data_IF_655542000470
#
_entry.id   IF_655542000470
#
_cell.length_a   1.000
_cell.length_b   1.000
_cell.length_c   1.000
_cell.angle_alpha   90.00
_cell.angle_beta   90.00
_cell.angle_gamma   90.00
#
_symmetry.space_group_name_H-M   'P 1'
#
loop_
_entity.id
_entity.type
_entity.pdbx_description
1 polymer ?
#
# COMPACT_ATOMS: atom_id res chain seq x y z
N UNK A 1 17.48 23.62 -18.67
CA UNK A 1 19.27 23.35 -18.48
C UNK A 1 19.43 22.31 -19.31
N UNK A 2 20.28 22.27 -20.61
CA UNK A 2 20.59 21.43 -21.29
C UNK A 2 21.06 20.37 -21.04
N UNK A 3 20.89 19.29 -20.61
CA UNK A 3 21.93 17.93 -19.72
C UNK A 3 23.26 18.12 -20.64
N UNK A 4 24.16 17.97 -19.24
CA UNK A 4 25.85 17.53 -19.41
C UNK A 4 25.77 16.89 -20.51
N UNK A 5 25.00 15.40 -21.16
CA UNK A 5 25.18 15.09 -22.42
C UNK A 5 24.64 15.36 -23.90
N UNK A 6 24.07 16.17 -23.50
CA UNK A 6 23.55 16.89 -24.94
C UNK A 6 24.50 18.25 -25.36
N UNK A 7 25.42 18.53 -24.32
CA UNK A 7 26.85 19.23 -24.11
C UNK A 7 28.40 18.61 -25.21
N UNK A 8 28.75 17.33 -24.08
CA UNK A 8 29.36 16.19 -24.71
C UNK A 8 28.53 15.99 -26.17
N UNK A 9 27.77 15.46 -26.11
CA UNK A 9 27.16 15.06 -27.99
C UNK A 9 27.56 16.37 -29.05
N UNK A 10 27.23 17.75 -29.21
CA UNK A 10 27.36 18.87 -29.33
C UNK A 10 28.51 19.27 -29.61
N UNK A 11 29.36 19.13 -28.87
CA UNK A 11 30.91 18.86 -28.81
C UNK A 11 31.66 18.38 -29.51
N UNK A 12 31.18 16.97 -29.66
CA UNK A 12 31.90 15.90 -30.30
C UNK A 12 31.64 16.18 -31.39
N UNK A 13 30.39 16.45 -32.31
CA UNK A 13 30.03 16.68 -33.79
C UNK A 13 30.79 17.77 -33.97
N UNK A 14 31.08 18.87 -32.86
CA UNK A 14 31.45 20.05 -33.48
C UNK A 14 33.17 19.20 -33.75
N UNK A 15 34.11 18.58 -33.01
CA UNK A 15 35.21 18.48 -33.24
C UNK A 15 35.34 17.16 -34.27
N UNK A 16 34.32 15.91 -34.34
CA UNK A 16 34.28 15.08 -35.81
C UNK A 16 34.31 16.18 -37.30
N UNK A 17 33.26 17.23 -37.20
CA UNK A 17 32.96 18.07 -38.55
C UNK A 17 34.42 18.72 -38.17
N UNK A 18 35.18 19.12 -37.50
CA UNK A 18 36.67 20.23 -37.68
C UNK A 18 37.56 19.20 -38.03
N UNK A 19 37.52 17.96 -37.39
CA UNK A 19 38.63 17.10 -38.56
C UNK A 19 38.19 16.25 -39.55
N UNK A 20 36.72 16.21 -39.85
CA UNK A 20 36.30 16.16 -41.44
C UNK A 20 37.27 17.30 -42.44
N UNK A 21 36.68 18.22 -41.93
CA UNK A 21 37.20 19.90 -42.73
C UNK A 21 38.70 19.48 -42.72
N UNK A 22 39.22 19.44 -41.50
CA UNK A 22 40.87 18.89 -41.67
C UNK A 22 41.10 18.47 -42.90
N UNK A 23 40.83 17.00 -42.68
CA UNK A 23 41.42 16.13 -43.81
C UNK A 23 40.87 16.65 -45.01
N UNK A 24 39.85 17.11 -45.50
CA UNK A 24 39.31 17.69 -46.93
C UNK A 24 40.05 18.82 -47.19
N UNK A 25 40.12 19.48 -46.29
CA UNK A 25 41.56 20.88 -46.68
C UNK A 25 42.71 20.62 -46.69
N UNK A 26 43.54 19.08 -46.05
CA UNK A 26 44.82 18.63 -46.38
C UNK A 26 45.26 19.58 -47.09
N UNK A 27 45.42 19.45 -48.41
CA UNK A 27 46.12 19.37 -49.72
C UNK A 27 46.05 21.31 -49.93
N UNK A 28 45.16 21.97 -49.15
CA UNK A 28 44.72 23.43 -49.79
C UNK A 28 45.23 24.36 -48.74
N UNK A 29 46.36 23.81 -47.23
CA UNK A 29 46.48 24.67 -46.07
C UNK A 29 47.73 24.40 -46.06
N UNK A 30 48.42 25.62 -46.29
CA UNK A 30 50.10 25.01 -46.08
C UNK A 30 50.52 24.56 -44.73
N UNK A 31 49.86 24.94 -43.71
CA UNK A 31 50.23 24.39 -42.21
C UNK A 31 49.81 22.90 -41.72
N UNK A 32 48.68 22.32 -42.58
CA UNK A 32 48.34 20.86 -42.70
C UNK A 32 48.96 20.20 -43.30
N UNK A 33 49.25 20.17 -44.62
CA UNK A 33 50.12 19.74 -45.23
C UNK A 33 51.87 19.50 -45.09
N UNK A 34 52.48 19.72 -44.13
CA UNK A 34 53.67 19.34 -43.07
C UNK A 34 53.55 18.52 -42.01
N UNK A 35 52.07 18.41 -42.07
CA UNK A 35 51.72 16.85 -40.98
C UNK A 35 51.34 15.51 -41.65
N UNK A 36 52.09 14.56 -41.05
CA UNK A 36 51.92 13.48 -41.85
C UNK A 36 50.39 13.05 -41.68
N UNK A 37 50.00 12.12 -42.75
CA UNK A 37 48.20 12.23 -43.08
C UNK A 37 48.44 11.31 -41.72
N UNK A 38 48.36 9.78 -41.32
CA UNK A 38 48.75 9.39 -40.20
C UNK A 38 48.68 9.50 -38.73
N UNK A 39 49.22 11.18 -38.50
CA UNK A 39 48.94 11.37 -37.37
C UNK A 39 47.26 11.82 -37.07
N UNK A 40 47.01 12.74 -38.44
CA UNK A 40 45.33 13.12 -37.76
C UNK A 40 44.31 11.83 -38.14
N UNK A 41 44.92 11.26 -38.71
CA UNK A 41 44.04 9.46 -38.93
C UNK A 41 44.02 8.83 -37.31
N UNK A 42 45.04 8.57 -36.93
CA UNK A 42 45.21 8.06 -35.59
C UNK A 42 44.66 9.04 -34.60
N UNK A 43 44.75 10.12 -34.64
CA UNK A 43 44.48 11.13 -33.61
C UNK A 43 42.67 10.94 -33.56
N UNK A 44 41.99 11.08 -34.90
CA UNK A 44 40.63 10.86 -35.49
C UNK A 44 40.21 9.30 -34.74
N UNK A 45 40.33 8.24 -34.95
CA UNK A 45 40.32 7.24 -34.65
C UNK A 45 40.45 6.55 -32.75
N UNK A 46 41.27 7.41 -32.48
CA UNK A 46 41.66 7.20 -31.05
C UNK A 46 40.46 7.47 -30.31
N UNK A 47 40.29 9.44 -30.82
CA UNK A 47 39.36 10.08 -29.81
C UNK A 47 37.86 9.53 -30.39
N UNK A 48 37.52 8.78 -31.59
CA UNK A 48 36.18 8.42 -31.95
C UNK A 48 36.16 7.22 -31.40
N UNK A 49 37.18 6.32 -30.96
CA UNK A 49 37.18 4.96 -29.97
C UNK A 49 36.95 5.05 -28.43
N UNK A 50 37.52 6.50 -27.80
CA UNK A 50 37.35 6.64 -26.26
C UNK A 50 36.18 6.88 -26.44
N UNK A 51 35.33 7.86 -27.45
CA UNK A 51 34.30 8.73 -27.21
C UNK A 51 33.32 7.60 -27.05
N UNK A 52 33.06 6.58 -28.47
CA UNK A 52 32.34 5.58 -28.13
C UNK A 52 32.23 4.41 -27.39
N UNK A 53 33.33 4.19 -26.70
CA UNK A 53 33.59 3.64 -25.36
C UNK A 53 33.16 4.02 -24.26
N UNK A 54 32.94 5.54 -23.90
CA UNK A 54 32.31 6.71 -22.94
C UNK A 54 30.74 5.98 -23.15
N UNK A 55 30.68 6.22 -24.16
CA UNK A 55 28.98 6.01 -24.81
C UNK A 55 28.82 4.97 -24.11
N UNK A 56 29.50 3.75 -24.97
CA UNK A 56 28.51 2.44 -24.11
C UNK A 56 28.64 1.99 -23.02
N UNK A 57 29.78 2.63 -21.83
CA UNK A 57 30.21 2.81 -20.60
C UNK A 57 28.64 3.26 -20.36
N UNK A 58 28.00 4.51 -20.62
CA UNK A 58 27.21 5.05 -19.88
C UNK A 58 26.01 4.33 -20.13
N UNK A 59 25.99 3.83 -21.64
CA UNK A 59 24.53 3.36 -21.64
C UNK A 59 24.20 2.07 -21.25
N UNK A 60 25.65 1.42 -20.46
CA UNK A 60 25.56 0.12 -19.82
C UNK A 60 25.21 0.34 -18.43
N UNK A 61 25.54 1.20 -17.96
CA UNK A 61 25.09 1.76 -16.61
C UNK A 61 24.20 2.49 -16.20
N UNK A 62 23.73 3.12 -17.07
CA UNK A 62 22.06 3.87 -17.07
C UNK A 62 21.57 1.95 -17.25
N UNK A 63 21.66 1.28 -18.34
CA UNK A 63 20.85 -0.11 -18.09
C UNK A 63 20.41 -0.63 -16.74
N UNK A 64 21.81 -0.83 -16.06
CA UNK A 64 22.21 -1.61 -15.29
C UNK A 64 21.14 -0.80 -13.95
N UNK A 65 21.73 0.52 -14.08
CA UNK A 65 20.90 1.46 -12.75
C UNK A 65 19.58 1.24 -12.64
N UNK A 66 18.41 0.92 -14.07
CA UNK A 66 17.27 0.70 -14.00
C UNK A 66 17.04 -0.72 -13.77
N UNK A 67 17.40 -1.56 -13.85
CA UNK A 67 17.38 -3.02 -13.73
C UNK A 67 17.81 -3.25 -11.84
N UNK A 68 18.48 -2.54 -11.71
CA UNK A 68 18.86 -2.81 -9.98
C UNK A 68 18.00 -1.87 -8.84
N UNK A 69 17.14 -0.76 -9.74
CA UNK A 69 16.34 0.34 -9.29
C UNK A 69 14.95 -0.83 -9.38
N UNK A 70 14.57 -1.17 -10.77
CA UNK A 70 13.16 -1.96 -10.69
C UNK A 70 13.38 -3.24 -9.59
N UNK A 71 14.77 -4.10 -9.49
CA UNK A 71 14.77 -5.15 -8.70
C UNK A 71 14.60 -4.59 -7.08
N UNK A 72 14.91 -3.41 -6.34
CA UNK A 72 14.87 -2.64 -5.47
C UNK A 72 13.56 -2.41 -5.05
N UNK A 73 12.74 -2.33 -6.24
CA UNK A 73 11.43 -1.61 -5.54
C UNK A 73 10.30 -2.53 -5.51
N UNK A 74 10.79 -3.76 -6.63
CA UNK A 74 9.72 -4.83 -6.06
C UNK A 74 10.22 -5.90 -5.06
N UNK A 75 11.58 -5.59 -4.16
CA UNK A 75 12.18 -6.03 -3.05
C UNK A 75 11.04 -5.48 -1.60
N UNK A 76 11.04 -4.32 -1.79
CA UNK A 76 10.64 -3.23 -1.34
C UNK A 76 8.74 -3.63 -1.16
N UNK A 77 8.59 -3.75 -1.83
CA UNK A 77 6.96 -4.13 -2.62
C UNK A 77 6.52 -5.48 -1.61
N UNK A 78 7.46 -6.32 -2.19
CA UNK A 78 7.45 -7.87 -1.31
C UNK A 78 7.69 -7.68 0.42
N UNK A 79 8.53 -6.82 0.67
CA UNK A 79 8.92 -7.30 2.01
C UNK A 79 7.54 -6.00 2.75
N UNK A 80 6.50 -5.05 2.06
CA UNK A 80 5.33 -4.80 2.35
C UNK A 80 4.54 -5.43 2.40
N UNK A 81 4.21 -6.21 1.60
CA UNK A 81 3.13 -7.00 1.49
C UNK A 81 3.33 -8.23 3.22
N UNK A 82 4.69 -8.90 3.07
CA UNK A 82 4.71 -9.80 4.24
C UNK A 82 4.10 -9.19 5.23
N UNK A 83 4.53 -8.14 5.83
CA UNK A 83 4.59 -7.14 6.57
C UNK A 83 2.97 -6.88 6.72
N UNK A 84 2.28 -6.65 5.87
CA UNK A 84 1.09 -6.09 5.91
C UNK A 84 0.11 -7.56 5.82
N UNK A 85 0.46 -8.17 4.94
CA UNK A 85 -0.37 -9.37 4.66
C UNK A 85 -1.18 -10.47 6.20
N UNK A 86 0.07 -10.12 7.02
CA UNK A 86 -0.52 -11.06 7.73
C UNK A 86 -1.58 -10.04 9.00
N UNK A 87 -1.50 -8.94 9.01
CA UNK A 87 -2.72 -7.80 9.59
C UNK A 87 -3.87 -8.05 9.09
N UNK A 88 -3.96 -7.83 7.50
CA UNK A 88 -5.37 -8.60 6.60
C UNK A 88 -5.90 -9.64 7.16
N UNK A 89 -5.05 -10.53 7.19
CA UNK A 89 -5.71 -12.14 7.30
C UNK A 89 -6.27 -12.00 8.90
N UNK A 90 -5.63 -11.62 9.97
CA UNK A 90 -5.49 -10.90 11.16
C UNK A 90 -7.33 -10.25 11.40
N UNK A 91 -7.11 -9.16 10.25
CA UNK A 91 -8.05 -7.96 10.41
C UNK A 91 -9.68 -9.13 9.66
N UNK A 92 -9.05 -9.97 8.81
CA UNK A 92 -10.81 -10.69 7.72
C UNK A 92 -11.16 -11.98 9.46
N UNK A 93 -9.86 -12.77 10.12
CA UNK A 93 -10.93 -13.22 10.78
C UNK A 93 -11.30 -12.66 11.98
N UNK A 94 -11.36 -11.57 12.40
CA UNK A 94 -12.12 -10.75 13.13
C UNK A 94 -13.01 -9.84 13.52
N UNK A 95 -13.08 -9.75 11.50
CA UNK A 95 -14.08 -9.36 10.81
C UNK A 95 -15.34 -10.64 10.79
N UNK A 96 -14.44 -11.57 10.10
CA UNK A 96 -15.98 -13.04 10.21
C UNK A 96 -16.49 -13.15 11.38
N UNK A 97 -15.74 -12.95 12.59
CA UNK A 97 -16.26 -13.49 13.91
C UNK A 97 -17.28 -11.93 14.56
N UNK A 98 -17.32 -10.70 13.65
CA UNK A 98 -17.69 -9.86 13.81
C UNK A 98 -19.32 -9.48 13.04
N UNK A 99 -19.17 -10.04 12.17
CA UNK A 99 -19.84 -9.99 10.61
C UNK A 99 -20.80 -11.52 10.43
N UNK A 100 -20.43 -12.20 11.53
CA UNK A 100 -21.25 -13.56 11.28
C UNK A 100 -22.13 -13.62 12.81
N UNK A 101 -23.76 -13.93 12.95
CA UNK A 101 -24.01 -14.07 14.23
C UNK A 101 -23.52 -15.91 14.78
N UNK A 102 -23.43 -15.74 15.99
CA UNK A 102 -22.77 -16.72 16.72
C UNK A 102 -23.30 -18.11 16.43
N UNK A 103 -25.18 -18.50 16.17
CA UNK A 103 -25.39 -19.62 15.32
C UNK A 103 -25.07 -19.67 14.41
N UNK A 104 -24.48 -19.27 13.48
CA UNK A 104 -23.80 -19.44 11.93
C UNK A 104 -22.62 -19.52 12.04
N UNK A 105 -21.93 -19.55 12.81
CA UNK A 105 -20.67 -19.46 12.52
C UNK A 105 -20.34 -21.05 12.76
N UNK A 106 -19.47 -21.21 11.52
CA UNK A 106 -18.87 -22.80 11.34
C UNK A 106 -17.34 -22.81 12.02
N UNK A 107 -17.28 -24.18 12.70
CA UNK A 107 -15.90 -24.42 13.90
C UNK A 107 -15.34 -25.23 13.04
N UNK A 108 -14.15 -25.08 12.75
CA UNK A 108 -12.49 -26.30 12.32
C UNK A 108 -12.47 -25.68 11.11
N UNK A 109 -12.07 -26.39 9.86
CA UNK A 109 -11.43 -26.05 9.12
C UNK A 109 -12.37 -25.91 7.82
N UNK A 110 -13.78 -25.80 7.81
CA UNK A 110 -14.51 -25.61 7.14
C UNK A 110 -14.86 -23.58 6.99
N UNK A 111 -14.27 -22.90 8.34
CA UNK A 111 -14.75 -22.00 8.51
C UNK A 111 -14.56 -20.53 7.68
N UNK A 112 -16.13 -20.17 7.21
CA UNK A 112 -16.25 -19.46 6.12
C UNK A 112 -14.88 -17.87 6.17
N UNK A 113 -14.69 -17.46 4.93
CA UNK A 113 -14.04 -16.62 4.80
C UNK A 113 -14.54 -15.41 5.13
N UNK A 114 -14.41 -14.02 5.78
CA UNK A 114 -15.25 -12.84 6.07
C UNK A 114 -15.65 -12.60 4.35
N UNK A 115 -17.18 -12.03 4.32
CA UNK A 115 -18.16 -11.83 3.87
C UNK A 115 -17.91 -10.14 3.95
N UNK A 116 -17.53 -9.71 2.81
CA UNK A 116 -17.70 -8.20 3.09
C UNK A 116 -19.01 -7.50 2.55
N UNK A 117 -19.95 -8.09 1.88
CA UNK A 117 -21.11 -7.80 2.25
C UNK A 117 -22.31 -7.97 2.77
N UNK A 118 -22.19 -8.48 4.49
CA UNK A 118 -22.65 -8.25 5.23
C UNK A 118 -23.71 -7.25 5.72
N UNK A 119 -24.94 -7.86 6.09
CA UNK A 119 -25.54 -7.00 6.64
C UNK A 119 -25.51 -6.42 8.11
N UNK A 120 -26.30 -5.05 8.32
CA UNK A 120 -25.87 -4.38 9.69
C UNK A 120 -26.40 -5.53 10.73
N UNK A 121 -27.33 -6.11 10.62
CA UNK A 121 -28.00 -6.88 11.45
C UNK A 121 -26.96 -8.18 11.71
N UNK A 122 -25.96 -8.52 10.87
CA UNK A 122 -25.69 -9.75 11.45
C UNK A 122 -24.08 -9.24 12.39
N UNK A 123 -23.94 -7.89 12.63
CA UNK A 123 -23.29 -7.74 13.51
C UNK A 123 -23.81 -7.65 15.12
N UNK A 124 -25.00 -8.03 15.43
CA UNK A 124 -25.63 -8.27 16.70
C UNK A 124 -25.15 -8.77 17.44
N UNK A 125 -24.08 -10.07 17.43
CA UNK A 125 -23.51 -10.78 18.43
C UNK A 125 -22.08 -9.83 18.91
N UNK A 126 -21.61 -8.63 18.47
CA UNK A 126 -20.15 -8.08 18.39
C UNK A 126 -20.16 -8.31 19.66
N UNK A 127 -20.72 -7.86 21.10
CA UNK A 127 -20.42 -7.92 22.86
C UNK A 127 -20.05 -9.78 23.01
N UNK A 128 -20.49 -10.65 22.41
CA UNK A 128 -19.99 -11.77 22.67
C UNK A 128 -18.33 -12.30 22.36
N UNK A 129 -17.83 -12.58 23.50
CA UNK A 129 -16.76 -13.66 23.15
C UNK A 129 -16.85 -14.31 21.91
N UNK A 130 -15.44 -14.54 21.25
CA UNK A 130 -15.14 -15.39 20.20
C UNK A 130 -14.74 -16.94 20.57
N UNK A 131 -14.83 -17.24 21.82
CA UNK A 131 -14.24 -18.81 22.29
C UNK A 131 -13.34 -19.16 21.51
N UNK A 132 -12.31 -18.28 21.30
CA UNK A 132 -11.37 -18.95 19.97
C UNK A 132 -10.26 -19.22 21.25
N UNK A 133 -9.73 -20.64 21.29
CA UNK A 133 -8.22 -20.63 22.17
C UNK A 133 -7.27 -19.70 21.85
N UNK A 134 -6.80 -19.31 21.06
CA UNK A 134 -5.73 -18.25 20.53
C UNK A 134 -5.80 -16.58 21.29
N UNK A 135 -6.76 -16.76 21.91
CA UNK A 135 -7.18 -14.90 22.35
C UNK A 135 -7.62 -14.89 23.85
N UNK A 136 -7.76 -14.00 24.68
CA UNK A 136 -8.51 -14.05 25.33
C UNK A 136 -10.23 -14.42 25.30
N UNK A 137 -10.63 -15.67 26.59
CA UNK A 137 -11.27 -16.45 25.85
C UNK A 137 -12.61 -15.50 26.09
N UNK A 138 -12.69 -14.39 26.85
CA UNK A 138 -13.50 -13.36 27.58
C UNK A 138 -13.45 -12.37 26.71
N UNK A 139 -12.74 -11.88 26.33
CA UNK A 139 -13.46 -9.95 25.34
C UNK A 139 -14.16 -10.49 24.39
N UNK A 140 -15.09 -9.44 24.25
CA UNK A 140 -15.96 -9.35 23.16
C UNK A 140 -15.12 -9.24 21.78
N UNK A 141 -15.90 -9.50 21.00
CA UNK A 141 -15.62 -9.61 19.35
C UNK A 141 -15.14 -8.35 18.99
N UNK A 142 -15.85 -7.27 19.10
CA UNK A 142 -15.58 -5.83 19.20
C UNK A 142 -14.28 -5.46 19.23
N UNK A 143 -13.93 -5.65 20.29
CA UNK A 143 -12.86 -5.05 21.24
C UNK A 143 -11.86 -5.54 20.29
N UNK A 144 -11.96 -7.03 19.93
CA UNK A 144 -10.57 -7.66 19.13
C UNK A 144 -10.70 -7.29 17.69
N UNK A 145 -11.74 -6.92 16.86
CA UNK A 145 -11.84 -6.23 15.82
C UNK A 145 -10.93 -5.12 16.21
N UNK A 146 -11.97 -3.89 16.63
CA UNK A 146 -10.86 -2.79 16.98
C UNK A 146 -9.63 -2.42 17.23
N UNK A 147 -8.98 -3.10 18.24
CA UNK A 147 -7.57 -3.79 18.31
C UNK A 147 -6.72 -3.84 17.20
N UNK A 148 -7.31 -5.07 16.28
CA UNK A 148 -7.03 -5.24 14.85
C UNK A 148 -6.66 -4.52 14.00
N UNK A 149 -7.44 -4.03 13.76
CA UNK A 149 -8.00 -2.69 12.91
C UNK A 149 -6.66 -1.22 13.15
N UNK A 150 -6.63 -1.36 14.72
CA UNK A 150 -5.57 -0.08 14.87
C UNK A 150 -4.00 -0.82 14.77
N UNK A 151 -4.08 -1.98 14.91
CA UNK A 151 -2.91 -2.88 14.47
C UNK A 151 -2.28 -2.87 13.37
N UNK A 152 -3.17 -3.11 12.10
CA UNK A 152 -3.10 -2.65 10.92
C UNK A 152 -2.82 -1.38 10.55
N UNK A 153 -3.93 -0.25 10.89
CA UNK A 153 -3.10 1.01 11.39
C UNK A 153 -1.95 1.55 11.23
N UNK A 154 -1.53 0.90 12.33
CA UNK A 154 -0.20 1.15 12.88
C UNK A 154 1.10 0.71 11.86
N UNK A 155 0.81 -0.81 11.51
CA UNK A 155 1.76 -1.51 10.62
C UNK A 155 1.59 -0.59 9.20
N UNK A 156 0.88 0.05 8.74
CA UNK A 156 0.59 0.80 7.19
C UNK A 156 1.27 2.01 7.38
N UNK A 157 1.15 2.77 8.69
CA UNK A 157 1.93 4.14 8.76
C UNK A 157 3.57 3.68 9.07
N UNK A 158 3.95 2.72 9.53
CA UNK A 158 5.08 1.48 9.51
C UNK A 158 5.72 1.91 7.72
N UNK A 159 4.95 1.28 7.03
CA UNK A 159 4.96 0.70 5.94
C UNK A 159 5.60 2.05 5.27
N UNK A 160 4.63 2.59 5.47
CA UNK A 160 4.63 4.21 4.30
C UNK A 160 5.57 4.92 4.94
N UNK A 161 6.30 5.01 5.99
CA UNK A 161 7.25 5.59 6.68
C UNK A 161 8.80 5.19 6.28
N UNK A 162 8.72 3.80 6.06
CA UNK A 162 10.38 3.22 6.25
C UNK A 162 10.34 2.26 4.81
N UNK A 163 9.31 2.16 3.91
CA UNK A 163 9.44 1.70 2.57
C UNK A 163 9.54 2.29 1.45
N UNK A 164 10.38 2.64 0.18
CA UNK A 164 9.73 3.16 -0.88
C UNK A 164 9.02 2.85 -1.93
N UNK A 165 7.88 3.02 -1.66
CA UNK A 165 6.41 2.68 -2.45
C UNK A 165 6.53 3.72 -3.92
N UNK A 166 7.30 4.51 -4.11
CA UNK A 166 7.64 5.48 -5.05
C UNK A 166 6.53 4.92 -6.87
N UNK A 167 7.60 3.83 -6.58
CA UNK A 167 6.79 2.98 -8.13
C UNK A 167 5.73 2.50 -7.66
N UNK A 168 4.89 2.09 -6.93
CA UNK A 168 3.63 1.34 -6.64
C UNK A 168 2.49 2.59 -5.53
N UNK A 169 2.17 3.90 -6.61
CA UNK A 169 1.37 4.54 -5.93
C UNK A 169 -0.09 4.33 -5.58
N UNK A 170 -0.42 3.60 -6.69
CA UNK A 170 -1.90 2.69 -6.02
C UNK A 170 -1.74 1.93 -4.48
N UNK A 171 -0.75 1.27 -4.19
CA UNK A 171 -0.66 0.78 -2.90
C UNK A 171 -0.42 1.80 -1.97
N UNK A 172 0.55 2.32 -2.15
CA UNK A 172 0.36 3.73 -1.05
C UNK A 172 -0.59 4.50 -0.74
N UNK A 173 -1.57 4.96 -1.90
CA UNK A 173 -2.45 5.44 -1.79
C UNK A 173 -3.39 4.36 -0.76
N UNK A 174 -4.15 3.32 -0.86
CA UNK A 174 -4.23 2.48 0.04
C UNK A 174 -4.29 2.46 0.74
N UNK A 175 -3.14 2.25 1.35
CA UNK A 175 -2.67 2.67 2.88
C UNK A 175 -2.80 3.58 3.34
N UNK A 176 -2.44 4.59 2.67
CA UNK A 176 -2.72 5.98 2.87
C UNK A 176 -4.57 6.07 3.39
N UNK A 177 -5.31 5.76 2.53
CA UNK A 177 -6.51 5.62 2.58
C UNK A 177 -7.07 4.81 3.41
N UNK A 178 -6.54 3.79 3.88
CA UNK A 178 -6.80 2.86 5.10
C UNK A 178 -6.66 3.52 6.58
N UNK A 179 -5.55 3.66 6.11
CA UNK A 179 -4.73 4.95 7.48
C UNK A 179 -6.03 5.79 8.38
N UNK A 180 -6.57 6.41 7.11
CA UNK A 180 -7.37 7.98 7.09
C UNK A 180 -8.71 7.38 7.57
N UNK A 181 -9.24 6.37 6.86
CA UNK A 181 -10.07 5.80 7.27
C UNK A 181 -10.71 5.67 9.01
N UNK A 182 -9.73 4.40 9.67
CA UNK A 182 -9.43 3.79 10.94
C UNK A 182 -9.54 5.25 11.78
N UNK A 183 -8.26 5.87 11.46
CA UNK A 183 -8.32 6.87 12.10
C UNK A 183 -9.60 8.01 12.67
N UNK A 184 -10.56 8.69 11.62
CA UNK A 184 -11.46 8.98 11.37
C UNK A 184 -12.42 8.19 12.01
N UNK A 185 -12.48 6.96 12.20
CA UNK A 185 -13.55 6.11 12.67
C UNK A 185 -13.18 5.48 14.35
N UNK A 186 -12.34 6.00 15.16
CA UNK A 186 -12.47 5.79 16.43
C UNK A 186 -13.48 6.11 17.00
N UNK A 187 -14.07 4.60 17.74
CA UNK A 187 -15.00 4.72 18.16
C UNK A 187 -14.96 3.61 19.47
N UNK A 188 -13.78 3.54 19.43
CA UNK A 188 -13.52 2.16 20.76
C UNK A 188 -13.91 2.52 22.67
N UNK A 189 -13.56 3.72 22.30
CA UNK A 189 -14.15 4.31 23.71
C UNK A 189 -15.84 4.58 23.79
N UNK A 190 -16.22 5.15 23.13
CA UNK A 190 -17.45 4.92 22.88
C UNK A 190 -18.18 3.94 23.40
N UNK A 191 -17.57 2.35 22.21
CA UNK A 191 -18.43 1.27 22.34
C UNK A 191 -17.72 0.66 23.43
N UNK A 192 -16.83 1.26 24.50
CA UNK A 192 -16.44 0.73 25.64
C UNK A 192 -17.14 1.32 26.66
N UNK A 193 -17.67 2.17 26.47
CA UNK A 193 -18.60 3.16 27.06
C UNK A 193 -20.04 2.46 27.28
N UNK A 194 -20.77 1.50 26.34
CA UNK A 194 -21.90 0.73 26.46
C UNK A 194 -21.21 -0.10 26.39
N UNK A 195 -20.25 -0.71 26.72
CA UNK A 195 -20.11 -2.25 27.00
C UNK A 195 -20.12 -2.32 28.71
N UNK A 196 -19.98 -1.09 29.36
CA UNK A 196 -19.96 -1.07 30.93
C UNK A 196 -21.39 -0.42 31.51
N UNK A 197 -21.74 0.42 30.50
CA UNK A 197 -23.28 1.23 31.17
C UNK A 197 -24.03 0.54 31.23
N UNK A 198 -24.35 1.11 32.31
CA UNK A 198 -25.83 0.12 33.02
C UNK A 198 -27.05 1.82 32.95
N UNK A 199 -28.05 1.34 32.91
CA UNK A 199 -29.58 2.45 33.42
C UNK A 199 -30.62 1.66 33.89
N UNK A 200 -31.74 2.21 33.76
CA UNK A 200 -33.02 1.73 34.92
C UNK A 200 -32.76 1.87 36.35
N UNK A 201 -33.16 1.16 37.24
CA UNK A 201 -33.19 0.85 38.67
C UNK A 201 -32.16 0.35 39.59
N UNK A 202 -31.47 0.46 39.96
CA UNK A 202 -30.42 -0.52 40.21
C UNK A 202 -30.73 -1.94 40.86
N UNK A 203 -31.88 -1.86 41.02
CA UNK A 203 -32.55 -3.07 41.63
C UNK A 203 -32.47 -4.33 40.43
N UNK A 204 -32.92 -3.57 38.97
CA UNK A 204 -32.88 -4.16 37.25
C UNK A 204 -32.69 -3.14 36.64
N UNK A 205 -31.02 -3.79 36.27
CA UNK A 205 -30.40 -3.06 35.32
C UNK A 205 -30.44 -3.16 34.04
N UNK A 206 -30.80 -2.17 33.76
CA UNK A 206 -30.56 -2.67 31.98
C UNK A 206 -29.25 -1.92 31.28
N UNK A 207 -28.43 -3.55 31.09
CA UNK A 207 -27.43 -2.70 30.28
C UNK A 207 -27.54 -2.31 28.80
N UNK A 208 -27.09 -1.40 28.69
CA UNK A 208 -26.98 -0.59 27.64
C UNK A 208 -26.33 -2.03 26.40
N UNK A 209 -25.88 -2.20 26.94
CA UNK A 209 -25.00 -3.04 25.49
C UNK A 209 -25.87 -4.64 24.91
N UNK A 210 -27.07 -5.02 25.76
CA UNK A 210 -28.09 -5.68 25.31
C UNK A 210 -28.85 -5.01 24.56
N UNK A 211 -28.96 -3.64 24.78
CA UNK A 211 -30.40 -2.88 24.55
C UNK A 211 -29.60 -2.44 22.71
N UNK A 212 -28.48 -2.17 22.65
CA UNK A 212 -27.52 -2.12 21.42
C UNK A 212 -27.57 -3.05 20.71
N UNK A 213 -27.36 -4.62 20.88
CA UNK A 213 -27.68 -6.20 20.62
C UNK A 213 -29.24 -5.83 19.82
N UNK A 214 -30.04 -5.62 20.26
CA UNK A 214 -31.31 -6.10 20.05
C UNK A 214 -31.97 -4.86 19.07
N UNK A 215 -31.10 -3.34 19.11
CA UNK A 215 -31.56 -2.41 17.88
C UNK A 215 -31.04 -3.01 16.71
N UNK A 216 -29.59 -3.63 16.95
CA UNK A 216 -28.94 -3.64 15.45
C UNK A 216 -28.95 -5.16 15.01
N UNK A 217 -29.86 -5.75 16.25
CA UNK A 217 -30.90 -7.44 15.51
C UNK A 217 -32.04 -6.84 14.55
N UNK A 218 -32.84 -5.94 15.61
CA UNK A 218 -34.16 -5.41 14.76
C UNK A 218 -33.98 -4.23 13.84
N UNK A 219 -32.68 -3.50 13.67
CA UNK A 219 -32.75 -2.57 12.87
C UNK A 219 -33.49 -2.60 11.55
N UNK A 220 -34.48 -1.94 10.89
CA UNK A 220 -34.57 -1.73 9.98
C UNK A 220 -34.47 0.09 8.83
N UNK A 221 -34.40 -0.39 7.73
CA UNK A 221 -33.94 0.75 7.13
C UNK A 221 -32.77 1.05 6.47
N UNK A 222 -32.13 1.99 6.00
CA UNK A 222 -31.37 2.48 5.24
C UNK A 222 -30.15 2.77 5.93
N UNK A 223 -29.32 1.69 6.08
CA UNK A 223 -27.85 1.99 7.14
C UNK A 223 -27.22 3.28 6.95
N UNK A 224 -27.41 4.50 7.73
CA UNK A 224 -27.17 5.78 7.46
C UNK A 224 -26.22 6.25 8.95
N UNK A 225 -25.85 7.23 8.98
CA UNK A 225 -25.70 8.23 9.97
C UNK A 225 -26.40 8.83 10.35
N UNK A 226 -26.96 9.13 11.47
CA UNK A 226 -28.03 10.13 11.90
C UNK A 226 -27.68 10.80 13.15
N UNK A 227 -28.72 12.32 13.20
CA UNK A 227 -28.11 13.36 14.09
C UNK A 227 -28.43 12.66 15.49
N UNK A 228 -27.63 12.59 16.41
CA UNK A 228 -27.67 12.27 17.64
C UNK A 228 -28.07 10.78 18.28
N UNK A 229 -27.64 9.90 17.45
CA UNK A 229 -28.20 8.67 17.07
C UNK A 229 -27.37 7.64 18.14
N UNK A 230 -27.55 7.04 18.95
CA UNK A 230 -26.98 6.16 20.03
C UNK A 230 -26.12 4.92 19.12
N UNK A 231 -27.23 4.73 18.09
CA UNK A 231 -26.36 3.52 16.72
C UNK A 231 -25.30 3.94 15.98
N UNK A 232 -24.96 5.23 15.72
CA UNK A 232 -24.08 5.86 15.22
C UNK A 232 -22.61 5.33 15.17
N UNK A 233 -22.33 4.67 16.86
CA UNK A 233 -20.91 4.50 16.61
C UNK A 233 -21.19 2.93 15.30
N UNK A 234 -22.01 2.13 15.98
CA UNK A 234 -21.96 0.68 14.94
C UNK A 234 -22.25 0.79 13.30
N UNK A 235 -22.92 2.02 13.10
CA UNK A 235 -22.95 2.36 12.17
C UNK A 235 -21.58 2.79 11.53
N UNK A 236 -20.73 3.30 11.85
CA UNK A 236 -19.60 3.36 11.77
C UNK A 236 -18.57 2.67 11.94
N UNK A 237 -18.84 1.58 12.76
CA UNK A 237 -17.87 0.51 12.76
C UNK A 237 -18.51 -0.47 11.36
N UNK A 238 -19.59 -0.53 11.00
CA UNK A 238 -20.33 -1.37 9.56
C UNK A 238 -19.64 -0.75 8.64
N UNK A 239 -19.69 0.70 8.48
CA UNK A 239 -18.19 0.92 7.43
C UNK A 239 -17.37 0.91 7.31
N UNK A 240 -16.79 1.01 8.48
CA UNK A 240 -15.08 0.79 8.74
C UNK A 240 -14.83 -0.88 8.17
N UNK A 241 -15.29 -1.65 8.97
CA UNK A 241 -15.18 -3.36 8.43
C UNK A 241 -15.21 -3.93 6.86
N UNK A 242 -16.36 -3.08 6.33
CA UNK A 242 -16.73 -3.20 5.25
C UNK A 242 -15.62 -2.38 3.95
N UNK A 243 -15.26 -1.20 4.63
CA UNK A 243 -14.27 -0.59 3.62
C UNK A 243 -13.10 -1.13 3.64
N UNK A 244 -12.38 -1.41 4.30
CA UNK A 244 -11.61 -2.12 4.94
C UNK A 244 -11.19 -3.76 3.93
N UNK A 245 -12.11 -3.99 4.10
CA UNK A 245 -12.48 -5.34 3.51
C UNK A 245 -12.62 -4.93 1.83
N UNK A 246 -13.14 -4.20 1.52
CA UNK A 246 -12.77 -4.04 0.00
C UNK A 246 -11.70 -3.53 -0.41
N UNK A 247 -10.65 -2.30 0.73
CA UNK A 247 -9.31 -2.43 0.22
C UNK A 247 -8.54 -3.15 -0.02
N UNK A 248 -8.56 -4.23 1.39
CA UNK A 248 -7.85 -5.75 1.13
C UNK A 248 -8.27 -6.73 0.23
N UNK A 249 -9.22 -6.65 -0.82
CA UNK A 249 -9.68 -7.54 -1.52
C UNK A 249 -8.70 -6.58 -2.65
N UNK A 250 -9.02 -5.23 -2.81
CA UNK A 250 -7.85 -4.49 -4.35
C UNK A 250 -6.77 -4.43 -4.14
N UNK A 251 -5.87 -4.55 -2.77
CA UNK A 251 -4.76 -5.00 -2.53
C UNK A 251 -4.23 -5.90 -2.99
N UNK A 252 -5.25 -7.38 -2.53
CA UNK A 252 -4.39 -8.35 -2.74
C UNK A 252 -4.71 -8.86 -4.23
N UNK A 253 -5.25 -7.96 -5.54
CA UNK A 253 -5.58 -8.31 -6.56
C UNK A 253 -4.25 -7.53 -6.93
N UNK A 254 -4.28 -6.51 -6.95
CA UNK A 254 -2.97 -5.17 -6.78
C UNK A 254 -2.01 -6.16 -7.14
N UNK A 255 -1.41 -6.50 -5.97
CA UNK A 255 -0.34 -7.34 -5.70
C UNK A 255 0.42 -8.44 -6.01
N UNK A 256 -1.18 -9.49 -6.13
CA UNK A 256 -0.32 -10.28 -6.99
C UNK A 256 -0.36 -9.99 -8.41
N UNK A 257 -0.76 -9.25 -8.94
CA UNK A 257 -0.90 -8.55 -10.44
C UNK A 257 1.14 -8.23 -10.67
N UNK A 258 1.63 -7.78 -9.40
CA UNK A 258 2.94 -7.21 -9.40
C UNK A 258 3.76 -8.39 -9.54
N UNK A 259 3.08 -9.25 -8.71
CA UNK A 259 4.27 -10.26 -8.15
C UNK A 259 4.48 -11.18 -8.53
N UNK A 260 3.48 -11.57 -9.47
CA UNK A 260 3.71 -12.84 -10.65
C UNK A 260 2.67 -13.85 -9.74
N UNK A 261 2.08 -14.08 -8.51
CA UNK A 261 1.52 -15.12 -8.02
C UNK A 261 0.50 -14.78 -7.75
#
# INVERSE_FOLDING_TARGET
MISIRIRLAIALIIILTLCGLADYFHNSIPFIQNLPNDYFRGFFTETVGIVLTVFLVDLIFSQHEIKVKKQKSLEALARANLLCRTHFDNFKRYAYFLTTPSDKRETGDGAKSFNKEFKFQDMHTLFEPSFTLMDDFQEPIVFKCLKILNNLKDSLEKILLNIDLSDYPKISNMFLRTVDIITKSDIYDAIKFDYNATGGNPKEPIYIRDEMKKAIKEYTGEVKMHYSNMINKYVLLYFLVRTVGFVEEEYTKEVKSLLKT
#
